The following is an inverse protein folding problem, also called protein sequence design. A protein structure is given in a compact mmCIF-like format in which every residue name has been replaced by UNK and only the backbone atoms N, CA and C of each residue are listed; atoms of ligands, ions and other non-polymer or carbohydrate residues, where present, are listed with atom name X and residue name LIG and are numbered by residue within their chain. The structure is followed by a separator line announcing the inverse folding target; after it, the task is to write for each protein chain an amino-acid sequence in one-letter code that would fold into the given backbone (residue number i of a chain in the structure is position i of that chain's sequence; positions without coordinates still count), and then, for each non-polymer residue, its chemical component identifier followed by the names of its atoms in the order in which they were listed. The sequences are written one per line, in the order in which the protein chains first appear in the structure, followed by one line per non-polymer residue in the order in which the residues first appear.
data_IF_757603553845
#
_entry.id   IF_757603553845
#
_cell.length_a   1.000
_cell.length_b   1.000
_cell.length_c   1.000
_cell.angle_alpha   90.00
_cell.angle_beta   90.00
_cell.angle_gamma   90.00
#
_symmetry.space_group_name_H-M   'P 1'
#
loop_
_entity.id
_entity.type
_entity.pdbx_description
1 polymer ?
#
# COMPACT_ATOMS: atom_id res chain seq x y z
N UNK A 1 12.77 -1.48 -8.69
CA UNK A 1 11.56 -2.26 -9.99
C UNK A 1 10.34 -2.37 -9.40
N UNK A 2 10.50 -2.83 -7.98
CA UNK A 2 9.79 -3.84 -6.98
C UNK A 2 8.66 -2.12 -6.63
N UNK A 3 8.44 -1.02 -6.67
CA UNK A 3 7.78 -0.10 -6.33
C UNK A 3 7.15 0.47 -8.05
N UNK A 4 7.22 -0.58 -8.76
CA UNK A 4 6.87 0.44 -10.21
C UNK A 4 5.78 -0.14 -10.73
N UNK A 5 5.02 0.64 -11.18
CA UNK A 5 3.52 -0.05 -11.80
C UNK A 5 3.71 -0.65 -12.75
N UNK A 6 3.14 -1.56 -13.72
CA UNK A 6 3.34 -2.60 -14.63
C UNK A 6 3.07 -1.82 -15.60
N UNK A 7 2.74 -0.58 -16.21
CA UNK A 7 3.07 0.12 -17.55
C UNK A 7 3.91 1.08 -17.36
N UNK A 8 4.53 0.77 -16.19
CA UNK A 8 6.02 1.78 -16.23
C UNK A 8 7.22 0.58 -16.58
N UNK A 9 6.87 -0.70 -16.36
CA UNK A 9 8.03 -1.41 -16.64
C UNK A 9 7.93 -2.46 -18.33
N UNK A 10 6.59 -2.11 -18.80
CA UNK A 10 6.50 -2.56 -20.57
C UNK A 10 7.64 -2.45 -20.98
N UNK A 11 7.72 -2.57 -22.12
CA UNK A 11 8.77 -1.86 -23.10
C UNK A 11 7.86 -0.72 -23.85
N UNK A 12 8.48 0.41 -24.12
CA UNK A 12 8.15 1.75 -24.04
C UNK A 12 8.13 1.84 -25.50
N UNK A 13 7.07 1.93 -26.15
CA UNK A 13 6.55 2.23 -27.39
C UNK A 13 6.33 3.52 -27.06
N UNK A 14 7.15 4.54 -27.33
CA UNK A 14 7.02 6.16 -27.41
C UNK A 14 6.35 6.94 -26.33
N UNK A 15 6.79 6.43 -24.48
CA UNK A 15 6.44 7.11 -24.12
C UNK A 15 6.62 8.32 -23.41
N UNK A 16 6.94 9.07 -24.46
CA UNK A 16 6.59 10.24 -24.73
C UNK A 16 4.96 11.22 -24.53
N UNK A 17 4.18 9.98 -25.15
CA UNK A 17 3.10 10.58 -25.61
C UNK A 17 1.91 9.88 -24.45
N UNK A 18 2.40 9.26 -23.13
CA UNK A 18 1.43 8.52 -22.06
C UNK A 18 0.89 9.90 -21.73
N UNK A 19 -0.40 9.97 -21.15
CA UNK A 19 -1.48 10.58 -20.86
C UNK A 19 -1.16 10.44 -19.31
N UNK A 20 -1.26 12.14 -19.26
CA UNK A 20 -0.98 12.52 -17.50
C UNK A 20 -1.90 11.60 -16.85
N UNK A 21 -3.17 10.88 -16.71
CA UNK A 21 -3.54 10.50 -15.73
C UNK A 21 -2.73 8.53 -15.73
N UNK A 22 -2.09 8.15 -16.78
CA UNK A 22 -1.03 7.29 -16.81
C UNK A 22 0.08 7.02 -15.71
N UNK A 23 0.58 8.71 -15.96
CA UNK A 23 2.15 8.98 -14.68
C UNK A 23 1.20 9.09 -13.16
N UNK A 24 0.30 9.38 -13.27
CA UNK A 24 -0.97 9.90 -11.57
C UNK A 24 -0.87 8.61 -10.89
N UNK A 25 -1.46 7.50 -11.73
CA UNK A 25 -1.92 5.73 -11.59
C UNK A 25 -0.66 5.46 -10.89
N UNK A 26 0.77 5.31 -11.99
CA UNK A 26 1.82 4.76 -11.83
C UNK A 26 2.12 5.41 -10.10
N UNK A 27 2.22 7.02 -9.85
CA UNK A 27 2.41 7.31 -8.18
C UNK A 27 1.59 6.80 -7.06
N UNK A 28 0.12 6.13 -7.72
CA UNK A 28 -0.68 5.52 -6.42
C UNK A 28 -0.04 4.22 -6.55
N UNK A 29 0.07 3.49 -7.40
CA UNK A 29 0.59 1.99 -7.50
C UNK A 29 1.93 2.57 -6.52
N UNK A 30 2.32 2.70 -6.96
CA UNK A 30 4.19 2.95 -5.94
C UNK A 30 3.81 3.45 -4.72
N UNK A 31 2.81 4.28 -4.33
CA UNK A 31 2.33 4.40 -2.98
C UNK A 31 1.96 3.11 -2.22
N UNK A 32 1.18 2.19 -2.81
CA UNK A 32 0.53 1.19 -2.61
C UNK A 32 1.74 0.42 -1.59
N UNK A 33 2.89 0.07 -2.62
CA UNK A 33 4.03 -0.76 -2.84
C UNK A 33 4.98 -0.03 -1.30
N UNK A 34 5.19 1.42 -1.34
CA UNK A 34 5.53 1.95 -0.38
C UNK A 34 4.63 1.72 1.42
N UNK A 35 3.11 1.49 1.32
CA UNK A 35 2.58 0.98 2.27
C UNK A 35 2.45 -0.44 2.63
N UNK A 36 2.76 -1.23 2.03
CA UNK A 36 3.82 -2.45 1.70
C UNK A 36 4.33 -2.78 2.51
N UNK A 37 5.46 -1.89 2.08
CA UNK A 37 6.95 -1.77 2.77
C UNK A 37 7.05 -1.33 3.84
N UNK A 38 6.46 -0.90 4.33
CA UNK A 38 6.00 -0.06 5.91
C UNK A 38 5.07 -1.43 6.91
N UNK A 39 4.25 -1.81 6.57
CA UNK A 39 3.48 -2.81 7.30
C UNK A 39 4.80 -4.19 7.09
N UNK A 40 5.49 -4.61 6.09
CA UNK A 40 6.10 -5.45 6.30
C UNK A 40 7.88 -5.83 6.58
N UNK A 41 7.83 -3.95 6.97
CA UNK A 41 9.46 -4.12 7.59
C UNK A 41 10.68 -4.43 6.43
N UNK A 42 9.95 -4.88 4.68
CA UNK A 42 10.47 -5.54 3.72
C UNK A 42 10.62 -4.45 2.91
N UNK A 43 11.44 -4.58 1.76
CA UNK A 43 10.68 -4.35 0.50
C UNK A 43 9.59 -5.36 -0.06
N UNK A 44 9.28 -4.39 -0.87
CA UNK A 44 7.76 -5.24 -1.85
C UNK A 44 9.02 -6.62 -2.59
N UNK A 45 8.06 -7.77 -2.14
CA UNK A 45 8.47 -8.97 -3.01
C UNK A 45 9.74 -9.67 -2.44
N UNK A 46 10.14 -8.63 -1.53
CA UNK A 46 11.29 -9.77 -0.23
C UNK A 46 12.80 -9.93 -0.88
N UNK A 47 12.63 -11.03 -0.79
CA UNK A 47 14.08 -11.14 -1.64
C UNK A 47 13.96 -11.91 -3.51
N UNK A 48 12.86 -12.06 -4.14
CA UNK A 48 12.39 -12.55 -5.07
C UNK A 48 13.61 -11.42 -5.86
N UNK A 49 14.43 -11.91 -7.39
CA UNK A 49 14.87 -11.23 -7.72
C UNK A 49 14.00 -10.87 -8.72
N UNK A 50 14.65 -9.68 -9.83
CA UNK A 50 13.93 -8.53 -10.66
C UNK A 50 13.00 -10.00 -12.19
N UNK A 51 13.84 -10.84 -11.87
CA UNK A 51 12.92 -11.29 -13.49
C UNK A 51 11.61 -11.90 -12.89
N UNK A 52 11.50 -12.50 -11.66
CA UNK A 52 10.56 -13.33 -10.38
C UNK A 52 9.62 -12.09 -10.71
N UNK A 53 9.99 -11.11 -10.07
CA UNK A 53 8.97 -9.56 -9.88
C UNK A 53 8.26 -9.08 -11.36
N UNK A 54 9.15 -9.11 -12.15
CA UNK A 54 8.07 -8.77 -13.59
C UNK A 54 7.22 -10.09 -13.88
N UNK A 55 7.37 -11.35 -13.44
CA UNK A 55 6.40 -12.47 -13.94
C UNK A 55 5.51 -12.09 -13.09
N UNK A 56 5.52 -12.25 -11.52
CA UNK A 56 4.20 -12.14 -11.01
C UNK A 56 3.63 -10.72 -11.27
N UNK A 57 4.33 -9.33 -11.55
CA UNK A 57 3.41 -8.29 -12.04
C UNK A 57 2.93 -8.11 -13.31
N UNK A 58 3.34 -8.91 -14.03
CA UNK A 58 2.50 -8.66 -14.86
C UNK A 58 2.07 -10.43 -15.92
N UNK A 59 1.92 -11.49 -14.39
CA UNK A 59 0.80 -12.51 -14.08
C UNK A 59 -0.56 -11.41 -14.32
N UNK A 60 -0.10 -10.84 -13.33
CA UNK A 60 -1.64 -9.87 -13.61
C UNK A 60 -2.25 -10.19 -12.02
N UNK A 61 -1.62 -11.65 -10.94
CA UNK A 61 -1.88 -11.80 -9.63
C UNK A 61 -1.56 -10.55 -8.77
N UNK A 62 -2.60 -9.83 -8.21
CA UNK A 62 -2.49 -8.96 -7.17
C UNK A 62 -1.08 -9.38 -6.32
N UNK A 63 -0.85 -8.41 -5.47
CA UNK A 63 0.41 -8.47 -4.32
C UNK A 63 -0.47 -9.53 -3.36
N UNK A 64 1.13 -10.41 -2.77
CA UNK A 64 0.19 -11.47 -1.58
C UNK A 64 -0.03 -10.66 -0.58
N UNK A 65 -1.24 -10.71 0.27
CA UNK A 65 -1.03 -10.53 1.66
C UNK A 65 0.15 -10.38 2.58
N UNK A 66 0.53 -9.04 3.20
CA UNK A 66 1.29 -9.49 3.64
C UNK A 66 0.70 -9.79 5.72
N UNK A 67 1.23 -10.58 6.47
CA UNK A 67 0.76 -10.92 7.60
C UNK A 67 0.22 -9.54 8.53
N UNK A 68 -0.32 -9.46 9.10
CA UNK A 68 -0.85 -8.86 10.10
C UNK A 68 -1.94 -6.99 9.63
N UNK A 69 -1.93 -7.14 8.11
CA UNK A 69 -2.99 -6.28 7.63
C UNK A 69 -4.22 -6.40 8.44
N UNK A 70 -4.87 -5.51 8.79
CA UNK A 70 -6.42 -5.75 9.02
C UNK A 70 -7.44 -5.93 7.52
N UNK A 71 -8.63 -5.69 7.28
CA UNK A 71 -8.95 -6.31 5.86
C UNK A 71 -9.01 -5.22 5.51
N UNK A 72 -9.82 -3.82 6.20
CA UNK A 72 -9.65 -2.60 5.56
C UNK A 72 -8.35 -1.93 4.89
N UNK A 73 -7.41 -1.90 5.93
CA UNK A 73 -5.93 -2.00 5.61
C UNK A 73 -5.64 -2.30 4.42
N UNK A 74 -5.56 -3.80 3.71
CA UNK A 74 -5.59 -4.51 3.03
C UNK A 74 -6.60 -4.31 1.65
N UNK A 75 -7.94 -4.04 1.97
CA UNK A 75 -9.15 -3.38 1.03
C UNK A 75 -8.10 -1.90 0.41
N UNK A 76 -7.30 -1.02 1.07
CA UNK A 76 -6.89 0.07 0.55
C UNK A 76 -5.79 -0.23 -0.13
N UNK A 77 -4.97 -1.36 0.40
CA UNK A 77 -3.78 -1.83 -0.64
C UNK A 77 -3.71 -1.95 -1.73
N UNK A 78 -4.87 -3.21 -1.81
CA UNK A 78 -5.49 -3.79 -2.89
C UNK A 78 -5.63 -2.68 -3.84
N UNK A 79 -6.04 -1.38 -3.56
CA UNK A 79 -6.69 -0.55 -4.49
C UNK A 79 -6.22 0.26 -5.24
N UNK A 80 -4.88 0.48 -4.34
CA UNK A 80 -3.75 1.55 -4.56
C UNK A 80 -2.90 0.81 -5.45
N UNK A 81 -2.89 -0.72 -5.43
CA UNK A 81 -1.94 -1.40 -6.66
C UNK A 81 -3.00 -2.50 -7.45
N UNK A 82 -3.75 -2.03 -7.81
CA UNK A 82 -4.21 -2.80 -8.81
C UNK A 82 -3.94 -2.73 -10.17
N UNK A 83 -4.01 -4.10 -10.77
CA UNK A 83 -3.36 -4.45 -11.93
C UNK A 83 -3.86 -3.16 -13.07
N UNK A 84 -5.34 -3.24 -13.06
CA UNK A 84 -5.60 -1.84 -14.25
C UNK A 84 -5.41 -0.75 -13.16
N UNK A 85 -4.52 0.59 -13.96
CA UNK A 85 -4.19 1.89 -13.59
C UNK A 85 -5.55 2.24 -13.54
N UNK A 86 -6.85 2.14 -14.38
CA UNK A 86 -8.03 2.80 -13.95
C UNK A 86 -8.89 2.33 -12.86
N UNK A 87 -8.42 1.74 -12.65
CA UNK A 87 -9.33 1.62 -11.02
C UNK A 87 -8.71 1.65 -9.98
N UNK A 88 -7.25 2.44 -10.21
CA UNK A 88 -6.70 2.65 -8.97
C UNK A 88 -7.69 3.88 -8.61
N UNK A 89 -7.48 3.68 -6.93
CA UNK A 89 -8.36 4.82 -5.74
C UNK A 89 -7.38 6.39 -6.36
N UNK A 90 -8.48 6.92 -6.03
CA UNK A 90 -8.18 8.94 -6.24
C UNK A 90 -6.87 8.75 -4.90
N UNK A 91 -6.11 9.79 -5.14
CA UNK A 91 -5.18 10.06 -3.94
C UNK A 91 -5.32 11.05 -3.06
N UNK A 92 -6.86 11.25 -3.08
CA UNK A 92 -7.58 11.99 -2.20
C UNK A 92 -8.27 11.37 -1.41
N UNK A 93 -9.05 10.12 -1.86
CA UNK A 93 -9.88 8.89 -1.33
C UNK A 93 -8.10 8.07 -0.20
N UNK A 94 -7.11 7.91 -0.90
CA UNK A 94 -6.26 6.87 -0.18
C UNK A 94 -5.97 7.90 0.86
N UNK A 95 -5.74 8.82 1.47
CA UNK A 95 -5.18 10.18 1.94
C UNK A 95 -6.69 10.00 3.10
N UNK A 96 -7.82 9.91 3.09
CA UNK A 96 -8.93 10.05 3.04
C UNK A 96 -8.74 8.79 4.37
N UNK A 97 -8.76 7.79 4.02
CA UNK A 97 -8.83 6.22 4.67
C UNK A 97 -7.59 6.40 5.65
N UNK A 98 -6.70 6.66 5.08
CA UNK A 98 -5.04 6.37 5.60
C UNK A 98 -5.31 7.88 7.38
N UNK A 99 -5.78 9.00 7.16
CA UNK A 99 -6.38 9.52 8.05
C UNK A 99 -7.29 9.06 9.35
N UNK A 100 -8.34 7.67 8.52
CA UNK A 100 -9.04 6.79 9.39
C UNK A 100 -8.70 5.73 10.20
N UNK A 101 -7.73 5.46 9.05
CA UNK A 101 -6.74 4.49 9.87
C UNK A 101 -5.96 4.93 11.15
N UNK A 102 -5.24 6.22 11.19
CA UNK A 102 -4.70 6.91 12.30
C UNK A 102 -5.16 7.79 13.01
N UNK A 103 -6.60 7.85 13.33
CA UNK A 103 -7.49 7.87 14.06
C UNK A 103 -7.90 7.34 14.77
N UNK A 104 -8.22 5.77 14.40
CA UNK A 104 -8.05 4.66 14.90
C UNK A 104 -7.31 3.94 15.72
N UNK A 105 -5.94 3.90 15.34
CA UNK A 105 -4.51 3.65 15.98
C UNK A 105 -4.49 4.22 16.71
N UNK A 106 -4.81 6.22 16.81
CA UNK A 106 -4.64 6.73 18.24
C UNK A 106 -5.33 7.02 19.44
N UNK A 107 -6.47 6.73 18.91
CA UNK A 107 -7.73 5.91 19.49
C UNK A 107 -7.53 4.66 20.54
N UNK A 108 -7.15 3.63 19.95
CA UNK A 108 -6.13 2.02 20.15
C UNK A 108 -5.43 2.42 21.83
N UNK A 109 -4.44 3.52 21.09
CA UNK A 109 -2.90 3.42 22.07
C UNK A 109 -3.29 4.77 23.11
N UNK A 110 -4.33 4.96 22.87
CA UNK A 110 -5.27 6.01 24.03
C UNK A 110 -5.79 5.60 25.39
N UNK A 111 -6.72 4.10 24.73
CA UNK A 111 -7.05 3.08 26.02
C UNK A 111 -6.19 2.43 26.25
N UNK A 112 -5.09 1.84 25.60
CA UNK A 112 -3.90 1.03 26.48
C UNK A 112 -3.03 1.29 27.31
N UNK A 113 -3.26 3.01 27.13
CA UNK A 113 -2.54 3.49 28.35
C UNK A 113 -3.52 3.92 29.72
N UNK A 114 -4.93 4.33 29.65
CA UNK A 114 -5.47 4.19 30.28
C UNK A 114 -5.57 3.03 31.09
N UNK A 115 -5.63 1.93 30.60
CA UNK A 115 -5.70 0.15 31.22
C UNK A 115 -4.28 0.48 32.01
N UNK A 116 -3.33 1.09 31.60
CA UNK A 116 -2.45 0.42 32.88
C UNK A 116 -2.17 1.40 34.11
N UNK A 117 -2.89 2.64 33.92
CA UNK A 117 -3.03 3.12 34.95
C UNK A 117 -3.85 2.31 36.52
N UNK A 118 -2.98 1.74 37.20
CA UNK A 118 -3.27 0.63 38.11
C UNK A 118 -4.42 1.28 39.23
N UNK A 119 -5.61 1.05 39.98
CA UNK A 119 -6.41 1.61 40.90
C UNK A 119 -5.34 1.08 41.82
N UNK A 120 -5.24 2.67 43.12
CA UNK A 120 -5.11 2.09 44.89
C UNK A 120 -2.93 2.52 44.67
N UNK A 121 -3.20 3.71 44.83
CA UNK A 121 -2.60 4.32 46.54
C UNK A 121 -3.96 4.79 47.11
N UNK A 122 -4.62 3.92 48.28
CA UNK A 122 -5.38 4.94 49.08
C UNK A 122 -4.84 4.24 50.35
N UNK A 123 -4.22 4.46 51.52
CA UNK A 123 -4.24 4.64 52.74
C UNK A 123 -2.79 4.58 53.06
#
# INVERSE_FOLDING_TARGET
MRWKAPECLMPMGDAADAPTNLRFASDIYSFGMCMIEAFSDEPPYALDDDDTILEKVFSGEGYPRPEGFADDEWALGNRLTDPDWEQHISLSSAITELKLFAEREDLRNSVDKADRVCPGFSA
#
